data_IF_462835346507
#
_entry.id   IF_462835346507
#
_cell.length_a   1.000
_cell.length_b   1.000
_cell.length_c   1.000
_cell.angle_alpha   90.00
_cell.angle_beta   90.00
_cell.angle_gamma   90.00
#
_symmetry.space_group_name_H-M   'P 1'
#
loop_
_entity.id
_entity.type
_entity.pdbx_description
1 polymer ?
#
# COMPACT_ATOMS: atom_id res chain seq x y z
N UNK A 1 27.31 25.91 21.92
CA UNK A 1 25.44 25.22 22.20
C UNK A 1 25.39 24.57 21.41
N UNK A 2 25.54 23.12 21.97
CA UNK A 2 24.49 22.16 20.40
C UNK A 2 22.80 22.57 20.99
N UNK A 3 22.26 23.17 20.21
CA UNK A 3 20.78 22.95 20.35
C UNK A 3 20.54 21.19 20.26
N UNK A 4 19.59 21.19 20.97
CA UNK A 4 18.94 19.56 21.37
C UNK A 4 18.19 19.81 20.07
N UNK A 5 17.71 19.32 19.07
CA UNK A 5 16.81 19.44 18.46
C UNK A 5 15.49 18.70 18.38
N UNK A 6 14.69 19.08 19.59
CA UNK A 6 13.12 18.46 19.91
C UNK A 6 12.15 18.76 18.25
N UNK A 7 11.34 17.73 18.42
CA UNK A 7 10.16 18.26 17.88
C UNK A 7 9.47 19.65 17.66
N UNK A 8 9.58 20.13 19.16
CA UNK A 8 8.89 20.90 19.75
C UNK A 8 9.30 22.64 18.99
N UNK A 9 10.78 22.63 18.38
CA UNK A 9 11.26 23.49 17.95
C UNK A 9 10.78 23.71 16.22
N UNK A 10 10.33 22.70 15.93
CA UNK A 10 9.96 22.77 14.59
C UNK A 10 8.84 23.62 14.47
N UNK A 11 8.72 24.19 13.38
CA UNK A 11 7.76 24.77 12.41
C UNK A 11 6.90 24.20 12.16
N UNK A 12 5.31 24.54 12.00
CA UNK A 12 4.08 23.87 11.44
C UNK A 12 3.85 23.32 10.24
N UNK A 13 4.87 23.65 9.08
CA UNK A 13 5.08 23.05 7.99
C UNK A 13 5.91 22.47 7.94
N UNK A 14 7.06 22.23 8.64
CA UNK A 14 8.62 21.32 9.07
C UNK A 14 7.63 20.22 9.24
N UNK A 15 6.89 20.41 10.18
CA UNK A 15 5.92 19.43 10.63
C UNK A 15 5.18 18.17 10.12
N UNK A 16 4.14 19.21 9.16
CA UNK A 16 3.43 18.64 8.32
C UNK A 16 4.49 17.96 6.98
N UNK A 17 5.00 18.58 6.85
CA UNK A 17 6.47 17.99 5.55
C UNK A 17 6.98 16.48 6.56
N UNK A 18 7.50 16.42 7.57
CA UNK A 18 7.41 15.09 8.38
C UNK A 18 6.33 13.98 8.57
N UNK A 19 5.13 14.59 8.81
CA UNK A 19 4.44 14.02 8.74
C UNK A 19 3.92 13.25 7.72
N UNK A 20 4.26 14.19 6.76
CA UNK A 20 3.85 13.13 5.27
C UNK A 20 5.03 12.50 4.80
N UNK A 21 6.18 12.57 5.14
CA UNK A 21 7.39 11.63 4.92
C UNK A 21 7.20 10.34 5.53
N UNK A 22 7.28 10.55 6.55
CA UNK A 22 6.68 9.40 7.88
C UNK A 22 5.26 8.34 7.42
N UNK A 23 4.18 9.41 6.96
CA UNK A 23 2.92 8.53 7.15
C UNK A 23 2.30 8.45 8.69
N UNK A 24 2.44 9.45 9.28
CA UNK A 24 1.78 10.08 10.13
C UNK A 24 0.65 11.63 9.63
N UNK A 25 -0.31 11.59 10.55
CA UNK A 25 -1.33 12.26 10.63
C UNK A 25 -0.87 14.07 9.84
N UNK A 26 -0.61 14.61 9.26
CA UNK A 26 -0.54 15.88 8.34
C UNK A 26 -1.19 16.90 8.87
N UNK A 27 -2.29 17.02 9.20
CA UNK A 27 -3.60 17.81 9.28
C UNK A 27 -3.56 18.29 10.91
N UNK A 28 -4.29 19.34 10.99
CA UNK A 28 -4.49 19.76 12.42
C UNK A 28 -3.57 20.60 13.17
N UNK A 29 -3.31 21.44 14.76
CA UNK A 29 -2.75 21.79 15.07
C UNK A 29 -1.14 21.51 15.62
N UNK A 30 -0.16 22.73 15.46
CA UNK A 30 1.17 22.20 16.06
C UNK A 30 1.37 21.25 17.15
N UNK A 31 0.88 21.36 17.76
CA UNK A 31 0.88 20.42 19.13
C UNK A 31 0.38 18.50 18.78
N UNK A 32 -0.64 18.71 17.88
CA UNK A 32 -1.44 17.37 17.34
C UNK A 32 -0.36 16.57 16.39
N UNK A 33 0.42 17.76 15.38
CA UNK A 33 1.36 17.15 14.57
C UNK A 33 2.44 16.46 15.32
N UNK A 34 3.43 17.28 16.28
CA UNK A 34 4.35 17.05 16.70
C UNK A 34 3.89 15.60 18.00
N UNK A 35 2.51 15.24 18.42
CA UNK A 35 2.10 14.38 19.00
C UNK A 35 2.34 13.05 18.64
N UNK A 36 1.95 13.45 16.93
CA UNK A 36 1.61 12.35 16.01
C UNK A 36 2.86 11.84 15.73
N UNK A 37 3.71 12.44 15.54
CA UNK A 37 5.27 12.20 15.30
C UNK A 37 5.45 11.31 16.07
N UNK A 38 6.11 12.04 17.21
CA UNK A 38 6.24 11.04 18.49
C UNK A 38 5.95 9.73 18.63
N UNK A 39 4.62 9.65 18.45
CA UNK A 39 4.13 8.30 18.59
C UNK A 39 4.44 7.35 17.70
N UNK A 40 4.70 7.87 16.67
CA UNK A 40 5.20 7.12 14.96
C UNK A 40 6.57 6.64 15.28
N UNK A 41 7.31 7.78 15.94
CA UNK A 41 8.95 7.52 15.96
C UNK A 41 9.65 6.95 17.42
N UNK A 42 8.49 6.69 18.55
CA UNK A 42 8.38 5.32 19.53
C UNK A 42 8.52 4.28 19.46
N UNK A 43 8.08 4.00 17.99
CA UNK A 43 7.85 2.18 17.65
C UNK A 43 8.92 1.85 17.03
N UNK A 44 10.46 1.54 17.50
CA UNK A 44 11.61 0.55 17.33
C UNK A 44 11.22 -0.53 16.52
N UNK A 45 10.97 -0.48 15.63
CA UNK A 45 10.93 -1.79 14.91
C UNK A 45 11.85 -1.77 13.73
N UNK A 46 13.08 -1.64 14.56
CA UNK A 46 14.35 -2.00 13.93
C UNK A 46 14.36 -3.67 13.06
N UNK A 47 13.86 -3.65 11.98
CA UNK A 47 14.09 -5.44 11.67
C UNK A 47 15.13 -5.48 10.52
N UNK A 48 15.69 -6.52 10.59
CA UNK A 48 16.78 -6.37 9.06
C UNK A 48 16.27 -7.28 8.08
N UNK A 49 14.97 -7.80 8.05
CA UNK A 49 13.66 -8.01 6.85
C UNK A 49 12.94 -7.69 7.54
N UNK A 50 11.51 -7.60 6.46
CA UNK A 50 10.22 -7.30 6.58
C UNK A 50 9.43 -7.80 5.78
N UNK A 51 8.21 -8.57 5.74
CA UNK A 51 7.40 -9.02 4.73
C UNK A 51 6.21 -8.54 5.31
N UNK A 52 5.57 -7.72 4.09
CA UNK A 52 4.88 -6.79 3.98
C UNK A 52 3.65 -7.22 3.42
N UNK A 53 2.25 -7.38 3.85
CA UNK A 53 0.95 -7.56 2.88
C UNK A 53 0.30 -6.48 3.07
N UNK A 54 0.40 -6.12 1.68
CA UNK A 54 -0.77 -5.26 1.46
C UNK A 54 -2.14 -5.23 0.57
N UNK A 55 -3.10 -4.68 0.75
CA UNK A 55 -4.23 -5.03 0.53
C UNK A 55 -5.34 -3.99 0.58
N UNK A 56 -5.28 -3.89 -1.09
CA UNK A 56 -6.69 -2.57 -1.87
C UNK A 56 -8.00 -3.23 -1.84
N UNK A 57 -8.87 -2.79 -1.31
CA UNK A 57 -10.42 -3.19 -0.72
C UNK A 57 -11.34 -2.69 -1.64
N UNK A 58 -11.59 -4.61 -1.90
CA UNK A 58 -12.57 -4.29 -2.78
C UNK A 58 -13.28 -6.20 -3.00
N UNK A 59 -14.62 -5.83 -3.12
CA UNK A 59 -15.07 -7.40 -3.24
C UNK A 59 -15.18 -8.42 -4.62
N UNK A 60 -15.15 -7.75 -5.59
CA UNK A 60 -15.18 -8.44 -7.15
C UNK A 60 -13.58 -7.63 -7.70
N UNK A 61 -12.87 -6.98 -6.94
CA UNK A 61 -11.96 -6.52 -7.54
C UNK A 61 -10.47 -6.16 -5.80
N UNK A 62 -10.66 -7.18 -5.15
CA UNK A 62 -9.70 -7.19 -4.01
C UNK A 62 -8.37 -7.43 -5.01
N UNK A 63 -7.74 -6.67 -4.81
CA UNK A 63 -6.17 -7.09 -4.86
C UNK A 63 -5.10 -7.05 -3.74
N UNK A 64 -4.00 -7.45 -3.73
CA UNK A 64 -2.88 -7.61 -2.64
C UNK A 64 -1.63 -8.01 -3.16
N UNK A 65 -0.31 -7.67 -2.73
CA UNK A 65 0.61 -8.01 -3.20
C UNK A 65 1.64 -8.42 -1.89
N UNK A 66 2.37 -9.18 -1.96
CA UNK A 66 3.34 -9.26 -0.52
C UNK A 66 4.81 -8.85 -1.40
N UNK A 67 5.77 -8.20 -0.33
CA UNK A 67 6.85 -7.58 -0.42
C UNK A 67 7.50 -7.76 0.42
N UNK A 68 8.80 -8.40 -0.06
CA UNK A 68 10.38 -8.61 1.22
C UNK A 68 10.96 -7.60 0.81
N UNK A 69 11.08 -7.16 1.95
CA UNK A 69 12.08 -5.98 2.15
C UNK A 69 13.66 -6.09 2.86
N UNK A 70 14.53 -6.16 2.02
CA UNK A 70 15.99 -6.40 3.01
C UNK A 70 16.76 -5.39 3.72
N UNK A 71 17.21 -5.17 4.40
CA UNK A 71 17.66 -4.27 4.68
C UNK A 71 19.22 -4.08 3.84
N UNK A 72 19.91 -3.07 2.97
CA UNK A 72 20.81 -3.10 2.90
C UNK A 72 21.93 -3.51 3.44
N UNK A 73 23.45 -4.08 2.74
CA UNK A 73 24.46 -4.79 3.76
C UNK A 73 24.88 -3.36 4.15
N UNK A 74 25.76 -3.62 5.48
CA UNK A 74 26.71 -1.92 5.82
C UNK A 74 27.98 -2.17 5.21
N UNK A 75 28.29 -3.54 4.56
CA UNK A 75 29.73 -2.91 3.85
C UNK A 75 29.45 -3.07 1.98
N UNK A 76 28.04 -2.84 1.45
CA UNK A 76 27.87 -2.54 -0.26
C UNK A 76 26.70 -2.09 -0.57
N UNK A 77 26.60 -1.95 -1.96
CA UNK A 77 25.58 -1.11 -2.66
C UNK A 77 24.67 -0.54 -1.83
N UNK A 78 24.32 0.81 -1.29
CA UNK A 78 23.23 1.27 -0.46
C UNK A 78 21.83 1.13 -1.33
N UNK A 79 21.57 0.11 -2.49
CA UNK A 79 20.74 -0.09 -2.78
C UNK A 79 19.78 -1.73 -2.15
N UNK A 80 18.21 -0.98 -2.11
CA UNK A 80 17.78 -2.06 -1.19
C UNK A 80 16.91 -2.81 -1.90
N UNK A 81 17.16 -4.08 -1.79
CA UNK A 81 16.95 -5.28 -2.56
C UNK A 81 14.89 -5.27 -2.19
N UNK A 82 14.02 -5.05 -2.64
CA UNK A 82 12.63 -5.58 -2.62
C UNK A 82 12.09 -6.27 -3.60
N UNK A 83 11.98 -7.85 -2.87
CA UNK A 83 11.22 -8.78 -3.73
C UNK A 83 9.71 -9.02 -3.58
N UNK A 84 8.82 -9.06 -4.99
CA UNK A 84 7.13 -9.04 -5.01
C UNK A 84 7.30 -10.74 -5.00
N UNK A 85 6.88 -10.88 -4.29
CA UNK A 85 6.63 -13.07 -4.17
C UNK A 85 5.07 -13.19 -4.78
N UNK A 86 4.08 -12.01 -4.80
CA UNK A 86 2.51 -12.45 -5.02
C UNK A 86 1.96 -10.87 -5.52
N UNK A 87 1.55 -10.74 -6.49
CA UNK A 87 0.84 -9.91 -6.87
C UNK A 87 -0.55 -9.77 -7.58
N UNK A 88 -1.81 -9.86 -7.06
CA UNK A 88 -3.09 -10.43 -7.56
C UNK A 88 -4.09 -9.62 -7.10
N UNK A 89 -5.43 -10.33 -8.05
CA UNK A 89 -6.79 -9.48 -8.14
C UNK A 89 -7.60 -10.84 -7.75
N UNK A 90 -8.39 -10.79 -6.98
CA UNK A 90 -9.58 -11.62 -6.64
C UNK A 90 -10.79 -10.93 -6.69
N UNK A 91 -12.26 -11.77 -7.46
CA UNK A 91 -13.15 -11.96 -6.87
C UNK A 91 -13.22 -12.79 -5.72
N UNK A 92 -14.14 -12.32 -4.60
CA UNK A 92 -13.96 -12.53 -3.08
C UNK A 92 -15.27 -13.36 -3.66
N UNK A 93 -16.41 -13.53 -4.67
CA UNK A 93 -17.93 -13.76 -4.57
C UNK A 93 -18.00 -15.28 -5.76
N UNK A 94 -16.57 -15.27 -6.18
CA UNK A 94 -16.20 -16.30 -7.45
C UNK A 94 -14.93 -17.10 -6.99
N UNK A 95 -14.82 -17.38 -5.99
CA UNK A 95 -13.29 -18.68 -4.89
C UNK A 95 -12.99 -19.18 -5.88
N UNK A 96 -13.96 -20.43 -6.86
CA UNK A 96 -13.94 -20.88 -7.91
C UNK A 96 -12.86 -20.73 -9.19
N UNK A 97 -13.36 -19.30 -9.30
CA UNK A 97 -12.35 -18.60 -10.38
C UNK A 97 -10.53 -18.77 -9.88
N UNK A 98 -9.57 -19.45 -10.91
CA UNK A 98 -8.30 -19.67 -10.17
C UNK A 98 -7.73 -18.56 -9.99
N UNK A 99 -6.77 -18.65 -8.45
CA UNK A 99 -5.83 -17.42 -8.86
C UNK A 99 -5.34 -17.61 -10.48
N UNK A 100 -5.10 -16.43 -11.14
CA UNK A 100 -4.80 -16.19 -12.12
C UNK A 100 -3.35 -17.00 -12.91
N UNK A 101 -3.22 -18.27 -12.85
CA UNK A 101 -2.26 -18.69 -13.42
C UNK A 101 -2.20 -18.93 -14.95
N UNK A 102 -1.30 -18.24 -16.18
CA UNK A 102 -1.64 -18.17 -17.22
C UNK A 102 -2.08 -19.60 -17.86
N UNK A 103 -1.83 -20.68 -17.65
CA UNK A 103 -1.81 -21.88 -18.59
C UNK A 103 -3.09 -23.19 -18.23
N UNK A 104 -3.68 -22.71 -17.28
CA UNK A 104 -4.93 -23.49 -17.36
C UNK A 104 -6.18 -23.74 -19.00
N UNK A 105 -5.99 -22.34 -19.52
CA UNK A 105 -7.64 -21.54 -19.95
C UNK A 105 -7.18 -22.43 -21.53
N UNK A 106 -6.14 -23.14 -21.95
CA UNK A 106 -6.34 -23.58 -23.77
C UNK A 106 -7.03 -24.63 -23.94
N UNK A 107 -7.97 -25.21 -22.83
CA UNK A 107 -8.54 -26.73 -23.21
C UNK A 107 -9.97 -27.09 -22.95
N UNK A 108 -10.60 -25.71 -22.72
CA UNK A 108 -12.32 -26.24 -22.31
C UNK A 108 -12.95 -24.83 -23.15
N UNK A 109 -13.21 -24.56 -24.33
CA UNK A 109 -14.05 -23.93 -24.60
C UNK A 109 -15.50 -25.23 -24.69
N UNK A 110 -16.09 -25.21 -23.36
CA UNK A 110 -17.57 -25.29 -23.29
C UNK A 110 -18.51 -24.40 -23.36
N UNK A 111 -18.96 -23.83 -24.78
CA UNK A 111 -19.82 -22.89 -24.74
C UNK A 111 -20.95 -22.74 -23.37
N UNK A 112 -21.06 -21.47 -23.14
CA UNK A 112 -22.17 -21.19 -22.42
C UNK A 112 -22.69 -19.56 -23.02
N UNK A 113 -23.89 -19.88 -24.00
CA UNK A 113 -24.56 -19.05 -24.53
C UNK A 113 -24.52 -17.44 -23.41
N UNK A 114 -23.75 -16.62 -24.32
CA UNK A 114 -23.88 -15.38 -23.46
C UNK A 114 -24.63 -14.45 -24.17
N UNK A 115 -25.90 -14.01 -23.39
CA UNK A 115 -27.30 -13.10 -23.65
C UNK A 115 -26.37 -11.42 -24.25
N UNK A 116 -27.02 -11.67 -24.84
CA UNK A 116 -26.31 -9.58 -25.75
C UNK A 116 -26.73 -8.56 -24.47
N UNK A 117 -27.09 -9.01 -22.73
CA UNK A 117 -26.85 -7.58 -22.11
C UNK A 117 -25.53 -7.82 -21.07
N UNK A 118 -24.67 -9.27 -21.01
CA UNK A 118 -23.57 -8.69 -19.96
C UNK A 118 -23.20 -8.37 -18.89
N UNK A 119 -24.63 -8.36 -18.00
CA UNK A 119 -24.25 -7.94 -16.66
C UNK A 119 -25.12 -9.51 -15.92
N UNK A 120 -24.01 -10.28 -15.63
CA UNK A 120 -24.16 -11.45 -14.60
C UNK A 120 -25.05 -11.11 -13.55
N UNK A 121 -26.21 -11.29 -13.53
CA UNK A 121 -27.30 -10.85 -12.44
C UNK A 121 -26.65 -11.12 -11.47
N UNK A 122 -26.02 -10.20 -10.05
CA UNK A 122 -25.28 -9.87 -8.65
C UNK A 122 -26.42 -10.61 -8.03
N UNK A 123 -25.36 -12.07 -7.60
CA UNK A 123 -26.20 -12.79 -6.44
C UNK A 123 -26.44 -12.19 -5.14
N UNK A 124 -27.17 -11.66 -4.75
CA UNK A 124 -27.43 -10.47 -3.12
C UNK A 124 -27.07 -11.01 -2.19
N UNK A 125 -27.02 -12.75 -2.04
CA UNK A 125 -27.07 -13.39 -1.00
C UNK A 125 -25.63 -13.64 -0.34
N UNK A 126 -25.00 -13.30 -1.56
CA UNK A 126 -23.23 -13.83 -1.46
C UNK A 126 -23.22 -11.97 -0.97
N UNK A 127 -23.94 -11.08 -0.16
CA UNK A 127 -23.21 -9.89 0.33
C UNK A 127 -23.68 -10.29 1.87
N UNK A 128 -24.36 -11.49 2.48
CA UNK A 128 -25.07 -11.55 3.67
C UNK A 128 -24.19 -11.49 4.79
N UNK A 129 -24.35 -10.59 6.30
CA UNK A 129 -23.35 -11.22 6.81
C UNK A 129 -22.31 -12.86 7.31
N UNK A 130 -23.43 -13.58 7.50
CA UNK A 130 -22.41 -14.94 7.17
C UNK A 130 -21.68 -14.94 6.44
N UNK A 131 -22.31 -15.16 5.21
CA UNK A 131 -20.99 -15.13 4.21
C UNK A 131 -20.18 -14.38 4.09
N UNK A 132 -20.42 -12.78 3.68
CA UNK A 132 -19.24 -12.51 3.83
C UNK A 132 -17.99 -12.48 5.33
N UNK A 133 -18.48 -13.34 6.24
CA UNK A 133 -17.94 -13.41 7.34
C UNK A 133 -16.97 -15.03 7.38
N UNK A 134 -17.35 -15.27 6.37
CA UNK A 134 -16.40 -16.73 6.10
C UNK A 134 -15.65 -16.33 5.20
N UNK A 135 -16.10 -15.44 4.63
CA UNK A 135 -15.37 -14.47 3.02
C UNK A 135 -14.34 -13.99 4.08
N UNK A 136 -13.85 -13.17 4.62
CA UNK A 136 -13.08 -12.47 5.32
C UNK A 136 -12.48 -13.19 6.69
N UNK A 137 -12.92 -14.72 6.90
CA UNK A 137 -12.13 -15.01 7.60
C UNK A 137 -11.01 -16.07 6.78
N UNK A 138 -11.56 -16.63 5.42
CA UNK A 138 -10.67 -17.29 4.64
C UNK A 138 -9.96 -16.50 4.03
N UNK A 139 -10.16 -14.95 3.46
CA UNK A 139 -9.10 -14.07 3.32
C UNK A 139 -7.97 -14.18 4.52
N UNK A 140 -8.32 -13.90 5.72
CA UNK A 140 -7.16 -13.49 6.80
C UNK A 140 -6.37 -14.93 6.90
N UNK A 141 -6.69 -15.80 6.71
CA UNK A 141 -6.37 -16.77 6.89
C UNK A 141 -5.09 -17.00 5.80
N UNK A 142 -4.99 -16.38 4.41
CA UNK A 142 -4.48 -16.60 3.33
C UNK A 142 -3.63 -15.41 3.14
N UNK A 143 -3.87 -14.05 4.03
CA UNK A 143 -3.34 -13.35 4.33
C UNK A 143 -1.94 -13.59 5.48
N UNK A 144 -2.49 -14.58 6.61
CA UNK A 144 -1.31 -14.72 7.37
C UNK A 144 -0.66 -15.94 7.12
N UNK A 145 -1.05 -16.63 6.14
CA UNK A 145 0.22 -17.94 5.74
C UNK A 145 0.75 -17.46 4.52
N UNK A 146 1.20 -16.12 4.00
CA UNK A 146 2.33 -15.48 4.12
C UNK A 146 2.91 -15.33 4.77
N UNK A 147 2.84 -15.34 6.43
CA UNK A 147 3.79 -15.03 7.09
C UNK A 147 4.73 -13.27 7.38
N UNK A 148 3.34 -12.38 7.36
CA UNK A 148 3.69 -11.30 7.08
C UNK A 148 3.94 -10.61 8.63
N UNK A 149 5.31 -9.71 8.70
CA UNK A 149 5.50 -8.43 9.61
C UNK A 149 4.00 -7.53 9.96
N UNK A 150 3.56 -7.40 8.71
CA UNK A 150 2.68 -5.99 8.19
C UNK A 150 1.61 -6.18 7.56
N UNK A 151 0.91 -6.20 7.77
CA UNK A 151 -0.29 -6.25 7.07
C UNK A 151 -0.89 -5.21 6.82
N UNK A 152 -1.05 -4.65 6.16
CA UNK A 152 -1.77 -3.08 5.46
C UNK A 152 -3.16 -3.21 4.73
N UNK A 153 -4.31 -2.48 5.32
CA UNK A 153 -5.59 -2.45 4.61
C UNK A 153 -5.95 -1.07 4.34
N UNK A 154 -6.24 -0.62 2.93
CA UNK A 154 -6.73 -0.05 2.18
C UNK A 154 -8.29 0.68 2.97
N UNK A 155 -8.24 1.58 3.54
CA UNK A 155 -9.38 2.26 3.97
C UNK A 155 -10.49 2.89 3.34
N UNK A 156 -11.53 1.87 3.10
CA UNK A 156 -12.91 2.41 2.13
C UNK A 156 -13.20 3.85 2.86
N UNK A 157 -13.11 4.56 2.02
CA UNK A 157 -13.88 5.79 1.62
C UNK A 157 -15.34 6.26 1.18
N UNK A 158 -16.29 6.55 1.74
CA UNK A 158 -17.06 7.51 1.95
C UNK A 158 -17.37 8.21 0.47
N UNK A 159 -18.06 7.52 -0.33
CA UNK A 159 -18.21 8.49 -1.49
C UNK A 159 -19.59 9.42 -1.50
N UNK A 160 -19.32 10.40 -1.32
CA UNK A 160 -20.62 11.51 -1.62
C UNK A 160 -21.12 11.96 -3.22
N UNK A 161 -22.04 11.25 -3.68
CA UNK A 161 -22.64 10.71 -4.75
C UNK A 161 -24.02 10.38 -4.86
N UNK A 162 -24.83 10.87 -4.69
CA UNK A 162 -26.32 9.70 -4.03
C UNK A 162 -27.00 8.59 -5.00
N UNK A 163 -26.28 7.85 -5.40
CA UNK A 163 -26.38 6.93 -6.38
C UNK A 163 -26.93 5.87 -5.52
N UNK A 164 -27.95 5.14 -5.14
CA UNK A 164 -28.19 4.13 -4.53
C UNK A 164 -27.01 3.03 -4.03
N UNK A 165 -26.49 2.70 -5.62
CA UNK A 165 -25.60 1.36 -6.28
C UNK A 165 -24.27 2.41 -5.65
N UNK A 166 -23.82 3.41 -5.37
CA UNK A 166 -22.44 3.77 -5.08
C UNK A 166 -22.99 3.08 -3.52
N UNK A 167 -23.73 3.70 -2.54
CA UNK A 167 -24.23 3.51 -0.68
C UNK A 167 -24.00 2.20 -0.70
N UNK A 168 -25.13 1.43 -1.82
CA UNK A 168 -24.48 -0.04 -1.46
C UNK A 168 -23.67 -0.44 -1.51
N UNK A 169 -22.99 -0.44 -2.64
CA UNK A 169 -21.28 -0.95 -2.66
C UNK A 169 -20.20 -0.68 -1.43
N UNK A 170 -20.67 0.82 -1.12
CA UNK A 170 -19.79 0.88 -0.26
C UNK A 170 -20.05 0.91 1.21
N UNK A 171 -21.38 0.40 1.90
CA UNK A 171 -21.75 -0.34 2.88
C UNK A 171 -21.11 -1.54 2.65
N UNK A 172 -21.38 -2.26 1.71
CA UNK A 172 -20.85 -3.90 1.38
C UNK A 172 -19.47 -3.93 1.51
N UNK A 173 -18.86 -3.25 1.12
CA UNK A 173 -17.09 -3.04 1.35
C UNK A 173 -17.09 -2.64 2.69
N UNK A 174 -17.50 -1.45 3.39
CA UNK A 174 -16.95 -1.44 4.83
C UNK A 174 -17.64 -2.67 5.80
N UNK A 175 -18.24 -3.21 5.32
CA UNK A 175 -18.96 -4.44 6.06
C UNK A 175 -17.86 -5.40 6.11
N UNK A 176 -17.17 -6.08 4.74
CA UNK A 176 -16.19 -6.65 4.69
C UNK A 176 -15.08 -6.09 5.77
N UNK A 177 -14.28 -4.85 4.87
CA UNK A 177 -13.50 -4.48 5.91
C UNK A 177 -13.79 -4.32 7.53
N UNK A 178 -14.39 -4.21 8.09
CA UNK A 178 -15.03 -4.67 9.52
C UNK A 178 -14.90 -5.66 9.56
N UNK A 179 -15.17 -6.97 9.24
CA UNK A 179 -14.98 -8.33 8.79
C UNK A 179 -13.52 -8.74 9.48
N UNK A 180 -13.05 -7.80 8.16
CA UNK A 180 -11.49 -8.60 8.39
C UNK A 180 -10.64 -7.84 9.69
N UNK A 181 -10.96 -6.31 9.79
CA UNK A 181 -10.35 -5.96 11.24
C UNK A 181 -10.75 -6.67 12.73
N UNK A 182 -11.87 -7.57 12.71
CA UNK A 182 -12.43 -8.02 13.70
C UNK A 182 -11.87 -9.55 13.69
N UNK A 183 -12.06 -9.78 12.72
CA UNK A 183 -11.18 -11.21 12.57
C UNK A 183 -9.45 -11.67 12.74
N UNK A 184 -9.12 -10.71 12.45
CA UNK A 184 -7.85 -10.65 13.16
C UNK A 184 -7.30 -10.04 14.18
N UNK A 185 -8.18 -8.89 14.73
CA UNK A 185 -7.99 -8.66 16.18
C UNK A 185 -8.53 -10.14 16.78
N UNK A 186 -9.30 -10.75 16.46
CA UNK A 186 -10.05 -12.08 17.37
C UNK A 186 -8.60 -12.62 17.28
N UNK A 187 -7.91 -13.17 16.41
CA UNK A 187 -7.13 -14.18 16.02
C UNK A 187 -5.80 -13.84 17.22
N UNK A 188 -5.35 -12.44 16.88
CA UNK A 188 -4.43 -11.85 17.89
C UNK A 188 -4.69 -12.40 19.19
N UNK A 189 -5.95 -11.90 19.59
CA UNK A 189 -5.99 -12.16 21.16
C UNK A 189 -5.97 -13.88 21.39
N UNK A 190 -6.62 -14.37 20.31
CA UNK A 190 -6.46 -16.12 20.60
C UNK A 190 -5.26 -16.83 20.41
N UNK A 191 -3.95 -15.88 20.02
CA UNK A 191 -2.72 -16.05 19.58
C UNK A 191 -1.70 -16.39 21.40
N UNK A 192 -1.16 -17.21 21.38
CA UNK A 192 -0.20 -17.80 22.74
C UNK A 192 1.19 -16.68 22.11
N UNK A 193 1.30 -16.08 20.73
CA UNK A 193 2.64 -15.29 21.21
C UNK A 193 1.72 -13.79 20.45
N UNK A 194 1.33 -13.00 20.97
CA UNK A 194 0.22 -11.81 21.00
C UNK A 194 1.67 -11.00 19.84
N UNK A 195 2.84 -10.61 20.72
CA UNK A 195 4.05 -10.36 19.89
C UNK A 195 4.53 -10.46 18.46
N UNK A 196 4.84 -11.48 18.34
CA UNK A 196 5.05 -12.06 16.90
C UNK A 196 3.81 -12.15 16.12
N UNK A 197 2.51 -11.54 16.22
CA UNK A 197 1.38 -11.30 15.37
C UNK A 197 1.69 -10.22 14.80
N UNK A 198 1.53 -10.30 13.30
CA UNK A 198 1.73 -8.94 12.21
C UNK A 198 0.89 -7.69 12.97
N UNK A 199 1.62 -6.49 12.65
CA UNK A 199 1.48 -5.17 12.97
C UNK A 199 0.16 -4.89 11.72
N UNK A 200 -0.96 -4.46 12.07
CA UNK A 200 -2.05 -3.93 11.30
C UNK A 200 -2.39 -2.62 10.92
N UNK A 201 -2.32 -1.85 10.08
CA UNK A 201 -2.02 -0.57 9.65
C UNK A 201 -3.51 -0.10 8.69
N UNK A 202 -4.19 0.52 9.21
CA UNK A 202 -4.91 1.09 8.05
C UNK A 202 -4.54 2.35 7.52
N UNK A 203 -4.38 2.08 5.95
CA UNK A 203 -3.99 3.12 5.13
C UNK A 203 -4.94 4.24 4.61
N UNK A 204 -4.69 5.27 4.15
CA UNK A 204 -5.10 6.22 3.59
C UNK A 204 -4.97 6.03 2.00
N UNK A 205 -5.83 6.52 1.02
CA UNK A 205 -5.67 5.86 -0.42
C UNK A 205 -4.78 7.21 -0.66
N UNK A 206 -5.75 8.21 -0.02
CA UNK A 206 -5.23 10.12 -0.41
C UNK A 206 -3.83 9.73 -0.28
N UNK A 207 -3.13 9.27 0.73
CA UNK A 207 -1.94 9.59 1.57
C UNK A 207 -1.07 8.82 0.24
N UNK A 208 -1.01 7.63 0.18
CA UNK A 208 -0.22 7.36 -0.96
C UNK A 208 -0.28 8.10 -2.41
N UNK A 209 -1.07 7.97 -2.58
CA UNK A 209 -0.97 9.10 -3.77
C UNK A 209 -0.38 10.44 -3.75
N UNK A 210 -0.50 11.00 -2.84
CA UNK A 210 0.18 12.16 -2.87
C UNK A 210 1.27 11.90 -2.17
N UNK A 211 1.77 11.04 -1.86
CA UNK A 211 3.22 11.10 -1.22
C UNK A 211 4.24 10.90 -2.38
N UNK A 212 3.78 10.13 -3.61
CA UNK A 212 4.85 9.81 -4.53
C UNK A 212 4.19 10.82 -5.74
N UNK A 213 3.11 11.38 -5.85
CA UNK A 213 2.66 11.96 -7.58
C UNK A 213 2.27 13.89 -7.06
N UNK A 214 2.36 14.12 -5.71
CA UNK A 214 2.13 15.50 -5.48
C UNK A 214 3.19 16.67 -5.90
N UNK A 215 4.41 15.61 -6.30
CA UNK A 215 5.56 16.38 -6.60
C UNK A 215 6.03 16.80 -5.16
N UNK A 216 5.96 16.60 -4.25
CA UNK A 216 7.08 16.58 -2.76
C UNK A 216 8.14 15.23 -3.07
N UNK A 217 9.59 15.68 -2.65
CA UNK A 217 10.56 14.68 -2.32
C UNK A 217 9.89 13.97 -1.54
N UNK A 218 9.80 12.57 -1.81
CA UNK A 218 9.57 11.79 -0.72
C UNK A 218 10.46 10.92 0.00
N UNK A 219 11.78 11.10 -0.20
CA UNK A 219 12.65 10.66 0.48
C UNK A 219 13.66 11.58 1.19
N UNK A 220 13.89 11.26 2.62
CA UNK A 220 14.70 11.95 3.64
C UNK A 220 15.70 11.72 3.30
N UNK A 221 16.66 12.53 2.72
CA UNK A 221 18.30 12.57 2.43
C UNK A 221 19.03 13.10 3.85
N UNK A 222 18.90 14.06 4.32
CA UNK A 222 19.55 14.57 5.55
C UNK A 222 19.01 15.63 5.92
N UNK A 223 19.77 16.18 7.68
CA UNK A 223 19.44 17.37 8.12
C UNK A 223 18.65 18.59 7.44
N UNK A 224 19.38 18.71 6.13
CA UNK A 224 19.01 19.95 5.38
C UNK A 224 17.96 19.50 4.61
N UNK A 225 17.28 18.77 4.68
CA UNK A 225 15.94 18.55 4.38
C UNK A 225 14.81 19.42 5.33
N UNK A 226 15.44 19.27 6.61
CA UNK A 226 14.60 19.35 7.31
C UNK A 226 14.50 20.40 8.12
N UNK A 227 15.66 21.47 8.20
CA UNK A 227 15.94 22.69 8.83
C UNK A 227 16.24 23.85 7.81
N UNK A 228 17.38 23.74 6.79
CA UNK A 228 18.20 24.63 5.92
C UNK A 228 16.55 25.34 4.48
N UNK A 229 15.63 24.30 4.57
CA UNK A 229 14.86 24.44 3.22
C UNK A 229 13.47 25.81 3.26
N UNK A 230 13.90 26.57 2.79
CA UNK A 230 12.71 27.28 2.72
C UNK A 230 11.76 26.48 1.74
N UNK A 231 10.38 26.55 1.94
CA UNK A 231 9.53 25.62 1.40
C UNK A 231 9.35 25.49 -0.12
N UNK A 232 10.15 26.65 -1.16
CA UNK A 232 10.04 26.39 -2.07
C UNK A 232 11.33 25.28 -2.66
N UNK A 233 12.22 24.68 -2.04
CA UNK A 233 13.21 23.92 -2.55
C UNK A 233 12.69 22.61 -2.42
N UNK A 234 11.40 22.25 -2.12
CA UNK A 234 10.95 20.70 -1.72
C UNK A 234 10.05 20.36 -2.96
N UNK A 235 9.93 21.10 -3.71
CA UNK A 235 8.80 20.66 -5.02
C UNK A 235 9.70 20.79 -6.23
N UNK A 236 8.98 19.09 -6.59
CA UNK A 236 9.70 18.74 -7.95
C UNK A 236 8.48 19.74 -8.75
N UNK A 237 8.88 19.87 -10.41
CA UNK A 237 8.14 20.85 -11.28
C UNK A 237 7.19 20.47 -11.54
N UNK A 238 5.59 19.81 -11.07
CA UNK A 238 4.66 19.23 -11.41
C UNK A 238 4.18 20.51 -10.03
N UNK A 239 3.53 21.51 -11.07
CA UNK A 239 2.21 22.39 -10.33
C UNK A 239 1.24 21.39 -9.26
N UNK A 240 1.37 22.10 -7.99
CA UNK A 240 0.95 21.70 -6.64
C UNK A 240 -0.61 21.24 -6.55
N UNK A 241 -1.70 21.63 -7.95
CA UNK A 241 -3.11 21.28 -8.23
C UNK A 241 -2.79 20.50 -9.38
N UNK A 242 -2.56 19.95 -10.13
CA UNK A 242 -2.81 18.84 -10.70
C UNK A 242 -3.78 17.93 -9.87
N UNK A 243 -5.06 17.43 -9.74
CA UNK A 243 -5.80 16.46 -9.65
C UNK A 243 -5.07 14.83 -9.96
N UNK A 244 -4.95 14.27 -8.92
CA UNK A 244 -3.85 12.88 -8.97
C UNK A 244 -5.22 11.93 -9.94
N UNK A 245 -4.89 11.58 -10.90
CA UNK A 245 -5.96 10.47 -11.28
C UNK A 245 -5.38 9.02 -11.46
N UNK A 246 -6.25 8.18 -11.76
CA UNK A 246 -5.99 6.59 -11.84
C UNK A 246 -5.08 6.12 -12.80
N UNK A 247 -4.79 6.52 -14.01
CA UNK A 247 -3.57 6.69 -15.20
C UNK A 247 -2.06 7.51 -14.44
N UNK A 248 -2.17 8.34 -13.52
CA UNK A 248 -0.80 8.77 -12.97
C UNK A 248 0.02 7.22 -12.26
N UNK A 249 -1.12 6.75 -11.56
CA UNK A 249 -0.45 5.51 -10.40
C UNK A 249 -0.08 4.40 -11.23
N UNK A 250 -1.05 3.95 -12.46
CA UNK A 250 -0.88 3.01 -13.03
C UNK A 250 0.55 3.36 -14.08
N UNK A 251 0.61 4.21 -14.50
CA UNK A 251 2.09 5.18 -15.12
C UNK A 251 3.21 5.25 -14.20
N UNK A 252 3.03 5.13 -12.89
CA UNK A 252 4.08 5.41 -11.94
C UNK A 252 4.46 4.25 -12.08
N UNK A 253 3.86 2.78 -11.54
CA UNK A 253 3.78 1.52 -11.58
C UNK A 253 4.64 1.10 -12.81
N UNK A 254 4.16 1.52 -13.91
CA UNK A 254 5.00 0.94 -15.50
C UNK A 254 6.19 1.25 -15.52
N UNK A 255 6.57 2.47 -14.75
CA UNK A 255 8.13 3.16 -14.95
C UNK A 255 9.26 1.93 -13.88
N UNK A 256 8.26 2.11 -13.19
CA UNK A 256 9.47 1.26 -12.05
C UNK A 256 9.43 -0.25 -12.33
N UNK A 257 8.82 -1.15 -12.51
CA UNK A 257 8.58 -2.46 -13.34
C UNK A 257 9.19 -2.27 -14.52
N UNK A 258 9.49 -1.61 -15.62
CA UNK A 258 10.15 -1.43 -16.41
C UNK A 258 11.87 -1.08 -15.83
N UNK A 259 12.30 -0.89 -14.63
CA UNK A 259 13.39 -0.58 -14.63
C UNK A 259 13.81 1.27 -15.20
N UNK A 260 12.92 1.42 -15.50
CA UNK A 260 13.07 2.99 -15.76
C UNK A 260 13.45 4.43 -14.72
N UNK A 261 13.58 3.73 -13.52
CA UNK A 261 14.34 4.47 -12.53
C UNK A 261 14.53 4.03 -11.19
N UNK A 262 15.82 3.71 -11.37
CA UNK A 262 16.78 3.61 -10.23
C UNK A 262 17.42 4.60 -9.24
N UNK A 263 16.46 5.71 -9.32
CA UNK A 263 16.72 6.92 -8.89
C UNK A 263 16.94 7.13 -7.30
N UNK A 264 15.93 6.53 -7.04
CA UNK A 264 15.75 5.71 -5.18
C UNK A 264 16.66 4.89 -4.92
N UNK A 265 17.33 4.35 -5.36
CA UNK A 265 18.44 2.89 -4.98
C UNK A 265 17.53 2.24 -4.57
N UNK A 266 16.03 1.85 -5.28
CA UNK A 266 15.52 0.73 -4.92
C UNK A 266 15.72 -0.23 -5.97
N UNK A 267 15.96 -1.88 -5.80
CA UNK A 267 16.10 -2.78 -6.88
C UNK A 267 14.53 -3.64 -6.58
N UNK A 268 13.77 -3.66 -7.81
CA UNK A 268 12.48 -4.54 -7.45
C UNK A 268 13.14 -5.89 -8.09
N UNK A 269 12.48 -6.93 -7.71
CA UNK A 269 12.63 -8.15 -8.20
C UNK A 269 11.12 -8.96 -8.02
N UNK A 270 10.93 -9.41 -9.42
CA UNK A 270 9.37 -9.66 -9.37
C UNK A 270 9.64 -11.56 -9.30
N UNK A 271 8.59 -12.28 -8.80
CA UNK A 271 9.01 -13.62 -8.53
C UNK A 271 7.62 -14.56 -8.56
N UNK A 272 7.67 -15.19 -9.51
CA UNK A 272 5.95 -16.57 -9.84
C UNK A 272 5.28 -15.74 -10.42
N UNK A 273 4.00 -15.69 -10.19
CA UNK A 273 2.79 -14.68 -10.40
C UNK A 273 3.19 -13.19 -10.55
N UNK A 274 3.88 -12.84 -9.54
CA UNK A 274 3.77 -11.44 -9.49
C UNK A 274 4.95 -11.05 -10.97
N UNK A 275 5.78 -11.60 -11.45
CA UNK A 275 6.53 -11.34 -12.37
C UNK A 275 5.56 -11.46 -13.43
N UNK A 276 4.66 -12.23 -13.82
CA UNK A 276 3.48 -12.55 -14.65
C UNK A 276 2.70 -10.93 -14.66
N UNK A 277 2.08 -10.47 -13.87
CA UNK A 277 1.66 -9.31 -13.84
C UNK A 277 2.63 -8.18 -13.56
N UNK A 278 4.31 -7.98 -13.43
CA UNK A 278 4.92 -7.20 -14.09
C UNK A 278 4.97 -6.93 -15.62
N UNK A 279 5.19 -8.26 -16.26
CA UNK A 279 4.70 -8.34 -17.39
C UNK A 279 3.92 -7.53 -18.00
N UNK A 280 2.54 -7.68 -17.29
CA UNK A 280 1.16 -6.64 -17.75
C UNK A 280 1.28 -5.87 -17.84
N UNK A 281 1.78 -4.73 -16.89
CA UNK A 281 2.44 -3.43 -16.69
C UNK A 281 3.12 -3.01 -18.12
N UNK A 282 4.12 -3.45 -18.37
CA UNK A 282 5.57 -3.35 -19.47
C UNK A 282 4.32 -3.67 -20.86
N UNK A 283 3.37 -4.66 -20.72
CA UNK A 283 2.86 -4.73 -22.06
C UNK A 283 1.80 -3.53 -22.78
N UNK A 284 2.37 -3.23 -24.25
CA UNK A 284 1.40 -2.45 -24.89
C UNK A 284 0.24 -2.35 -25.20
N UNK A 285 -0.44 -3.74 -25.42
CA UNK A 285 -1.39 -3.80 -25.76
C UNK A 285 -2.31 -3.85 -24.55
N UNK A 286 -3.47 -2.76 -24.19
CA UNK A 286 -4.16 -2.49 -23.07
C UNK A 286 -5.20 -3.76 -22.98
N UNK A 287 -5.75 -4.76 -23.79
CA UNK A 287 -6.14 -5.74 -23.99
C UNK A 287 -5.30 -7.47 -23.31
N UNK A 288 -4.46 -7.06 -23.76
CA UNK A 288 -3.46 -8.22 -23.51
C UNK A 288 -2.93 -8.12 -21.74
N UNK A 289 -2.74 -6.84 -21.81
CA UNK A 289 -2.48 -6.59 -20.50
C UNK A 289 -3.93 -6.78 -19.01
N UNK A 290 -4.74 -6.25 -19.32
CA UNK A 290 -5.93 -6.56 -18.69
C UNK A 290 -6.50 -8.29 -18.37
N UNK A 291 -5.96 -9.15 -19.94
CA UNK A 291 -5.96 -10.41 -19.60
C UNK A 291 -5.45 -10.87 -18.30
N UNK A 292 -3.84 -10.62 -18.49
CA UNK A 292 -2.73 -11.25 -17.60
C UNK A 292 -3.17 -10.73 -16.35
N UNK A 293 -3.55 -9.80 -16.24
CA UNK A 293 -4.35 -8.75 -14.81
C UNK A 293 -5.31 -9.20 -14.32
N UNK A 294 -5.87 -10.09 -15.00
CA UNK A 294 -7.57 -10.27 -14.59
C UNK A 294 -8.35 -8.93 -14.44
N UNK A 295 -8.33 -8.26 -14.73
CA UNK A 295 -9.06 -7.37 -14.73
C UNK A 295 -8.19 -6.31 -15.24
N UNK A 296 -8.75 -4.66 -13.98
CA UNK A 296 -8.14 -3.77 -14.57
C UNK A 296 -6.70 -3.70 -14.01
N UNK A 297 -5.57 -2.69 -14.11
CA UNK A 297 -4.48 -2.75 -13.65
C UNK A 297 -4.50 -1.30 -11.94
N UNK A 298 -5.21 -0.87 -11.76
CA UNK A 298 -5.38 -0.16 -11.18
C UNK A 298 -5.41 -0.38 -9.92
N UNK A 299 -6.15 -1.64 -9.54
CA UNK A 299 -6.27 -1.91 -8.42
C UNK A 299 -5.09 -2.76 -7.72
N UNK A 300 -4.64 -3.32 -8.70
CA UNK A 300 -2.83 -3.88 -8.57
C UNK A 300 -1.96 -2.63 -8.82
N UNK A 301 -2.19 -1.30 -9.22
CA UNK A 301 -1.37 -0.42 -9.11
C UNK A 301 -1.46 -0.18 -7.32
N UNK A 302 -2.75 0.36 -6.88
CA UNK A 302 -2.64 0.59 -5.42
C UNK A 302 -2.56 -0.25 -4.66
N UNK A 303 -2.70 -1.28 -4.35
CA UNK A 303 -2.21 -2.40 -3.21
C UNK A 303 -0.26 -2.25 -3.32
N UNK A 304 -0.01 -2.76 -4.79
CA UNK A 304 1.65 -2.13 -4.79
C UNK A 304 2.41 -0.86 -4.28
N UNK A 305 1.57 0.23 -4.62
CA UNK A 305 1.82 1.48 -4.10
C UNK A 305 1.96 1.82 -2.54
N UNK A 306 1.09 0.85 -2.18
CA UNK A 306 0.72 1.22 -0.76
C UNK A 306 1.87 0.73 0.00
N UNK A 307 2.08 -0.37 -0.40
CA UNK A 307 3.31 -1.35 -0.14
C UNK A 307 4.80 -0.61 -0.22
N UNK A 308 5.14 -0.17 -1.41
CA UNK A 308 6.46 0.81 -1.34
C UNK A 308 6.31 1.87 -0.67
N UNK A 309 5.13 2.52 0.12
CA UNK A 309 5.06 4.10 0.42
C UNK A 309 5.40 3.45 2.15
N UNK A 310 4.41 2.63 2.19
CA UNK A 310 4.70 1.95 3.69
C UNK A 310 6.17 2.07 3.99
N UNK A 311 6.83 1.11 3.17
CA UNK A 311 8.52 1.06 3.33
C UNK A 311 9.15 2.35 3.35
N UNK A 312 8.82 3.17 2.13
CA UNK A 312 9.29 4.32 2.63
C UNK A 312 9.09 5.20 4.16
N UNK A 313 8.00 5.32 4.08
CA UNK A 313 7.84 5.71 5.70
C UNK A 313 8.52 5.02 6.72
N UNK A 314 8.91 3.98 6.55
CA UNK A 314 10.01 3.19 7.87
C UNK A 314 10.79 3.51 7.40
N UNK A 315 11.78 3.87 6.52
CA UNK A 315 13.19 4.37 6.23
C UNK A 315 12.91 5.60 6.34
N UNK A 316 12.10 6.58 6.56
CA UNK A 316 12.04 7.83 6.84
C UNK A 316 11.70 8.37 8.21
N UNK A 317 11.20 7.31 9.06
CA UNK A 317 10.99 7.18 10.46
C UNK A 317 12.78 6.87 10.84
N UNK A 318 13.42 5.25 10.56
CA UNK A 318 14.42 5.61 10.66
C UNK A 318 15.43 6.97 10.97
N UNK A 319 15.58 6.81 9.65
CA UNK A 319 16.42 8.61 9.51
C UNK A 319 16.33 9.37 10.18
N UNK A 320 14.74 9.81 10.67
CA UNK A 320 14.60 10.66 11.60
C UNK A 320 15.01 10.77 12.77
N UNK A 321 14.45 9.10 12.77
CA UNK A 321 15.04 9.27 14.43
C UNK A 321 16.58 9.18 14.93
N UNK A 322 17.19 8.63 13.48
CA UNK A 322 19.02 8.83 13.37
C UNK A 322 19.49 10.33 13.57
N UNK A 323 18.92 11.23 12.90
CA UNK A 323 19.39 12.79 12.91
C UNK A 323 18.81 13.07 14.22
N UNK A 324 17.93 13.19 14.96
CA UNK A 324 17.21 13.14 16.18
C UNK A 324 18.08 12.70 17.46
N UNK A 325 18.99 11.59 17.33
CA UNK A 325 19.92 11.03 18.28
C UNK A 325 21.02 11.53 18.06
N UNK A 326 21.30 11.53 16.79
CA UNK A 326 23.07 11.68 16.61
C UNK A 326 23.45 13.38 17.09
N UNK A 327 22.79 13.95 17.93
CA UNK A 327 23.22 15.00 18.00
C UNK A 327 22.85 15.52 19.64
N UNK A 328 22.67 14.21 20.24
CA UNK A 328 22.92 14.11 21.63
C UNK A 328 24.45 13.80 22.24
N UNK A 329 25.12 13.16 21.40
CA UNK A 329 26.37 12.56 21.93
C UNK A 329 27.59 13.83 20.93
N UNK A 330 27.16 15.15 20.69
CA UNK A 330 28.21 16.18 19.92
C UNK A 330 27.76 17.10 20.51
#
# INVERSE_FOLDING_TARGET
>A
MAATYSLSHLKALQLKYLAFLTGSASTGTKAALQHALSRSLEVDASRTSRRVVSVDMGIRNLAYCVVDAKQPPETGDPSRALTVSTWTRRDLLSPAAPEISPLQELSDHRKQKQDSTGRQKIDTEAFTPPQLAKTAHTLVKSLLSHKPDNILIERQRFRSGGAAAIQEWTVRVNMLESMLWASLETLKASDLSPAEFPERLAIAPKRVAEFWLSGQRPVLTSWKDIFESDASSHTTQRPARAKIEKKDKVSLVQKWVVGALNENGVNLRFEGQAAEIAEAFGEQNKRGAKKIAGGKLDDLADCFLQALTYLQWEENKTLLRKILRLKLAS
#
